data_IF_677801593874
#
_entry.id   IF_677801593874
#
_cell.length_a   1.000
_cell.length_b   1.000
_cell.length_c   1.000
_cell.angle_alpha   90.00
_cell.angle_beta   90.00
_cell.angle_gamma   90.00
#
_symmetry.space_group_name_H-M   'P 1'
#
loop_
_entity.id
_entity.type
_entity.pdbx_description
1 polymer ?
#
# COMPACT_ATOMS: atom_id res chain seq x y z
N UNK A 1 -69.19 -2.80 1.01
CA UNK A 1 -68.19 -2.67 1.96
C UNK A 1 -67.61 -1.61 2.70
N UNK A 2 -67.09 -1.73 3.93
CA UNK A 2 -66.76 -0.79 4.74
C UNK A 2 -65.91 0.34 4.71
N UNK A 3 -65.90 1.89 4.75
CA UNK A 3 -65.46 3.24 4.38
C UNK A 3 -63.91 2.84 4.43
N UNK A 4 -63.43 1.92 5.15
CA UNK A 4 -61.84 1.58 5.80
C UNK A 4 -61.30 0.37 4.83
N UNK A 5 -62.26 -0.47 3.57
CA UNK A 5 -61.66 -1.55 3.14
C UNK A 5 -62.09 -0.99 1.59
N UNK A 6 -62.61 0.14 1.49
CA UNK A 6 -62.52 1.27 0.18
C UNK A 6 -61.30 2.19 0.20
N UNK A 7 -61.03 2.46 0.97
CA UNK A 7 -59.39 3.35 1.32
C UNK A 7 -58.41 2.66 0.53
N UNK A 8 -58.33 1.41 2.05
CA UNK A 8 -57.22 -0.10 1.53
C UNK A 8 -57.07 0.21 -0.18
N UNK A 9 -58.40 -0.15 -0.62
CA UNK A 9 -58.62 -0.41 -1.90
C UNK A 9 -57.50 0.52 -2.69
N UNK A 10 -57.93 1.85 -2.68
CA UNK A 10 -58.09 3.32 -3.08
C UNK A 10 -56.32 3.02 -2.98
N UNK A 11 -55.26 2.99 -2.23
CA UNK A 11 -54.32 3.17 -1.45
C UNK A 11 -53.62 1.84 -2.63
N UNK A 12 -54.02 0.71 -2.36
CA UNK A 12 -53.65 -0.34 -3.11
C UNK A 12 -53.10 -0.31 -4.87
N UNK A 13 -54.18 0.54 -5.17
CA UNK A 13 -54.29 0.69 -6.32
C UNK A 13 -53.37 1.64 -6.86
N UNK A 14 -53.53 3.34 -6.01
CA UNK A 14 -52.10 4.37 -5.92
C UNK A 14 -50.95 3.98 -5.98
N UNK A 15 -50.77 2.60 -4.88
CA UNK A 15 -49.17 1.95 -4.75
C UNK A 15 -48.95 1.04 -6.40
N UNK A 16 -50.09 0.28 -6.70
CA UNK A 16 -49.75 -0.42 -7.72
C UNK A 16 -49.10 0.48 -9.15
N UNK A 17 -49.58 1.18 -9.29
CA UNK A 17 -49.87 2.21 -10.43
C UNK A 17 -48.47 3.13 -10.05
N UNK A 18 -48.10 3.87 -9.30
CA UNK A 18 -46.96 4.10 -8.92
C UNK A 18 -45.83 3.37 -9.22
N UNK A 19 -45.84 1.92 -8.90
CA UNK A 19 -45.15 0.95 -8.35
C UNK A 19 -44.20 0.56 -10.50
N UNK A 20 -46.17 0.48 -11.25
CA UNK A 20 -46.14 -0.05 -12.08
C UNK A 20 -45.27 0.91 -12.83
N UNK A 21 -45.61 2.14 -13.03
CA UNK A 21 -45.05 3.43 -13.74
C UNK A 21 -43.46 3.93 -13.18
N UNK A 22 -42.93 3.76 -11.98
CA UNK A 22 -41.95 3.57 -11.65
C UNK A 22 -40.58 2.12 -12.03
N UNK A 23 -41.17 1.14 -12.28
CA UNK A 23 -40.62 -0.03 -12.87
C UNK A 23 -40.71 0.09 -14.72
N UNK A 24 -41.99 0.69 -15.39
CA UNK A 24 -41.36 1.27 -16.83
C UNK A 24 -40.75 2.04 -16.78
N UNK A 25 -40.78 3.33 -16.00
CA UNK A 25 -39.29 3.98 -16.40
C UNK A 25 -37.96 3.31 -16.57
N UNK A 26 -38.05 2.70 -15.20
CA UNK A 26 -36.33 1.93 -14.87
C UNK A 26 -36.72 1.27 -16.11
N UNK A 27 -37.55 0.10 -16.84
CA UNK A 27 -37.13 -0.75 -17.41
C UNK A 27 -36.65 -0.13 -18.82
N UNK A 28 -37.28 1.16 -19.81
CA UNK A 28 -36.96 1.93 -20.72
C UNK A 28 -35.45 2.52 -20.29
N UNK A 29 -35.30 3.17 -19.18
CA UNK A 29 -34.57 3.78 -19.08
C UNK A 29 -32.60 2.73 -18.30
N UNK A 30 -32.70 1.77 -17.89
CA UNK A 30 -31.78 0.94 -17.65
C UNK A 30 -30.58 0.67 -18.76
N UNK A 31 -31.23 0.59 -19.79
CA UNK A 31 -30.11 0.27 -21.43
C UNK A 31 -29.49 1.45 -21.88
N UNK A 32 -30.52 2.15 -21.85
CA UNK A 32 -29.40 3.55 -22.13
C UNK A 32 -28.55 4.03 -21.13
N UNK A 33 -28.89 3.81 -19.52
CA UNK A 33 -27.59 4.41 -18.89
C UNK A 33 -26.81 3.54 -18.41
N UNK A 34 -26.90 2.53 -19.11
CA UNK A 34 -25.52 1.49 -18.86
C UNK A 34 -24.97 1.02 -19.99
N UNK A 35 -25.46 1.85 -21.11
CA UNK A 35 -24.57 2.38 -22.68
C UNK A 35 -24.16 3.79 -22.29
N UNK A 36 -24.68 4.78 -21.60
CA UNK A 36 -24.27 6.05 -21.43
C UNK A 36 -22.91 5.71 -20.45
N UNK A 37 -22.70 4.54 -19.32
CA UNK A 37 -22.00 4.41 -18.49
C UNK A 37 -20.89 3.66 -18.99
N UNK A 38 -20.92 2.91 -19.88
CA UNK A 38 -20.37 1.92 -20.57
C UNK A 38 -19.35 3.42 -21.53
N UNK A 39 -19.83 3.86 -22.08
CA UNK A 39 -19.33 4.90 -23.12
C UNK A 39 -18.50 5.95 -22.19
N UNK A 40 -19.31 6.28 -21.09
CA UNK A 40 -18.00 7.26 -20.26
C UNK A 40 -17.04 6.39 -19.47
N UNK A 41 -17.24 5.24 -19.03
CA UNK A 41 -16.17 4.38 -18.57
C UNK A 41 -15.13 4.54 -19.76
N UNK A 42 -15.10 4.23 -20.78
CA UNK A 42 -14.13 3.76 -22.06
C UNK A 42 -13.65 5.12 -22.03
N UNK A 43 -14.36 6.15 -22.46
CA UNK A 43 -13.55 7.40 -22.31
C UNK A 43 -12.73 8.00 -21.35
N UNK A 44 -12.71 7.65 -19.86
CA UNK A 44 -11.90 7.09 -18.97
C UNK A 44 -10.93 6.52 -19.10
N UNK A 45 -10.85 5.83 -19.57
CA UNK A 45 -10.17 4.62 -20.08
C UNK A 45 -8.98 5.29 -21.13
N UNK A 46 -9.50 5.45 -21.85
CA UNK A 46 -8.86 6.16 -22.63
C UNK A 46 -7.79 7.70 -22.47
N UNK A 47 -8.69 8.55 -21.59
CA UNK A 47 -8.34 9.23 -21.16
C UNK A 47 -6.53 8.74 -19.96
N UNK A 48 -6.88 7.86 -19.08
CA UNK A 48 -5.88 7.49 -18.44
C UNK A 48 -4.84 6.88 -19.03
N UNK A 49 -4.80 6.01 -20.29
CA UNK A 49 -4.37 5.23 -21.10
C UNK A 49 -3.97 5.45 -22.55
N UNK A 50 -3.47 7.23 -22.55
CA UNK A 50 -3.88 7.14 -23.97
C UNK A 50 -3.59 6.72 -25.30
N UNK A 51 -2.15 6.10 -24.89
CA UNK A 51 -1.84 4.95 -25.72
C UNK A 51 -2.02 3.68 -26.27
N UNK A 52 -3.09 3.33 -25.63
CA UNK A 52 -4.10 2.42 -25.82
C UNK A 52 -5.44 2.52 -27.11
N UNK A 53 -4.87 1.34 -27.80
CA UNK A 53 -5.81 1.23 -28.89
C UNK A 53 -7.27 0.38 -28.60
N UNK A 54 -6.80 -0.10 -27.37
CA UNK A 54 -8.15 -0.92 -27.35
C UNK A 54 -8.17 -1.56 -25.71
N UNK A 55 -8.81 -1.64 -24.85
CA UNK A 55 -9.03 -2.15 -23.81
C UNK A 55 -9.52 -3.82 -23.29
N UNK A 56 -8.39 -4.65 -23.14
CA UNK A 56 -9.24 -5.81 -22.13
C UNK A 56 -9.61 -5.80 -20.43
N UNK A 57 -10.70 -6.17 -20.56
CA UNK A 57 -11.32 -6.24 -19.01
C UNK A 57 -10.94 -7.67 -18.33
N UNK A 58 -10.56 -7.90 -17.61
CA UNK A 58 -10.18 -8.67 -16.50
C UNK A 58 -10.27 -8.90 -15.25
N UNK A 59 -11.16 -9.91 -14.63
CA UNK A 59 -12.11 -10.18 -13.38
C UNK A 59 -11.20 -11.24 -12.57
N UNK A 60 -10.11 -10.92 -12.06
CA UNK A 60 -9.22 -11.80 -11.87
C UNK A 60 -10.07 -12.69 -10.34
N UNK A 61 -10.61 -11.95 -9.69
CA UNK A 61 -11.55 -12.81 -8.49
C UNK A 61 -12.47 -11.44 -8.33
N UNK A 62 -13.55 -12.22 -7.96
CA UNK A 62 -14.88 -11.73 -7.30
C UNK A 62 -15.14 -10.38 -6.78
N UNK A 63 -15.24 -9.18 -7.67
CA UNK A 63 -15.86 -8.19 -7.49
C UNK A 63 -14.28 -7.29 -7.79
N UNK A 64 -13.20 -7.95 -8.34
CA UNK A 64 -12.11 -7.37 -8.71
C UNK A 64 -12.26 -7.02 -9.82
N UNK A 65 -12.27 -5.73 -10.52
CA UNK A 65 -12.15 -5.24 -12.20
C UNK A 65 -10.90 -4.51 -12.77
N UNK A 66 -10.09 -5.13 -13.47
CA UNK A 66 -9.25 -4.64 -14.31
C UNK A 66 -9.04 -4.47 -15.40
N UNK A 67 -8.52 -3.58 -16.11
CA UNK A 67 -8.28 -3.19 -17.21
C UNK A 67 -7.04 -3.32 -17.76
N UNK A 68 -6.54 -3.45 -19.09
CA UNK A 68 -5.47 -3.63 -19.50
C UNK A 68 -5.45 -2.84 -21.09
N UNK A 69 -4.44 -1.72 -21.51
CA UNK A 69 -4.40 -0.62 -21.99
C UNK A 69 -3.88 -1.71 -23.54
N UNK A 70 -3.84 -1.99 -24.32
CA UNK A 70 -3.24 -2.64 -25.18
C UNK A 70 -3.03 -2.07 -26.94
N UNK A 71 -1.55 -1.62 -26.96
CA UNK A 71 -1.10 -1.32 -28.48
C UNK A 71 -0.90 -2.73 -29.22
N UNK A 72 -1.56 -3.13 -30.22
CA UNK A 72 -1.22 -4.22 -31.15
C UNK A 72 -1.10 -5.64 -29.90
N UNK A 73 -0.26 -5.78 -29.53
CA UNK A 73 -0.24 -6.71 -28.95
C UNK A 73 0.37 -6.75 -27.57
N UNK A 74 0.85 -5.24 -27.60
CA UNK A 74 1.78 -5.21 -25.97
C UNK A 74 0.64 -4.09 -25.49
N UNK A 75 0.88 -4.65 -23.50
CA UNK A 75 0.16 -3.90 -22.98
C UNK A 75 0.85 -2.91 -22.52
N UNK A 76 0.60 -1.59 -22.92
CA UNK A 76 1.05 -0.63 -22.94
C UNK A 76 0.27 0.32 -21.33
N UNK A 77 -0.89 -0.47 -20.84
CA UNK A 77 -0.83 0.41 -19.44
C UNK A 77 -1.92 -0.82 -18.87
N UNK A 78 -2.12 -0.71 -17.38
CA UNK A 78 -3.43 -1.04 -16.83
C UNK A 78 -4.00 -0.10 -16.13
N UNK A 79 -5.18 -0.59 -15.83
CA UNK A 79 -6.02 0.78 -15.12
C UNK A 79 -6.61 -0.27 -13.89
N UNK A 80 -7.28 0.09 -13.15
CA UNK A 80 -7.75 -0.51 -11.86
C UNK A 80 -8.70 0.07 -11.04
N UNK A 81 -9.67 -0.56 -10.58
CA UNK A 81 -10.45 0.29 -9.53
C UNK A 81 -10.47 -0.23 -8.04
N UNK A 82 -9.70 0.93 -8.02
CA UNK A 82 -9.76 1.18 -6.03
C UNK A 82 -10.94 1.50 -5.84
N UNK A 83 -11.70 0.74 -4.40
CA UNK A 83 -12.61 1.12 -3.85
C UNK A 83 -12.32 1.94 -2.60
N UNK A 84 -12.86 2.74 -1.93
CA UNK A 84 -13.01 3.41 -0.54
C UNK A 84 -14.30 3.75 -0.12
N UNK A 85 -14.10 4.24 1.27
CA UNK A 85 -15.79 5.10 1.69
C UNK A 85 -14.85 6.71 2.23
N UNK A 86 -15.79 7.51 1.50
CA UNK A 86 -15.87 8.86 1.93
C UNK A 86 -16.57 9.11 2.98
N UNK A 87 -16.45 10.74 3.21
CA UNK A 87 -16.94 10.81 3.99
C UNK A 87 -18.81 11.02 4.21
N UNK A 88 -19.13 11.25 2.51
CA UNK A 88 -20.70 10.55 2.01
C UNK A 88 -20.60 9.50 1.49
N UNK A 89 -20.21 8.71 1.44
CA UNK A 89 -20.27 6.97 1.41
C UNK A 89 -19.14 6.50 0.06
N UNK A 90 -19.70 5.31 -0.46
CA UNK A 90 -18.80 4.70 -1.03
C UNK A 90 -18.04 5.56 -2.15
N UNK A 91 -16.91 5.04 -2.94
CA UNK A 91 -16.22 5.56 -3.78
C UNK A 91 -15.23 5.02 -4.81
N UNK A 92 -15.84 4.90 -5.98
CA UNK A 92 -14.53 4.08 -6.81
C UNK A 92 -13.85 5.15 -8.03
N UNK A 93 -12.60 4.83 -7.75
CA UNK A 93 -11.14 5.60 -8.49
C UNK A 93 -10.83 4.32 -9.24
N UNK A 94 -10.44 5.07 -10.69
CA UNK A 94 -9.92 4.46 -11.35
C UNK A 94 -8.32 4.73 -11.13
N UNK A 95 -7.50 4.09 -11.11
CA UNK A 95 -5.74 4.37 -10.98
C UNK A 95 -5.18 3.99 -12.34
N UNK A 96 -4.62 4.47 -13.01
CA UNK A 96 -3.75 3.78 -13.89
C UNK A 96 -2.32 3.65 -13.94
N UNK A 97 -1.72 2.68 -14.53
CA UNK A 97 -0.12 2.51 -13.93
C UNK A 97 0.28 1.87 -15.54
N UNK A 98 1.62 2.88 -16.04
CA UNK A 98 1.96 2.71 -16.99
C UNK A 98 2.93 1.66 -17.19
N UNK A 99 3.77 1.17 -18.21
CA UNK A 99 4.66 0.04 -18.70
C UNK A 99 5.86 0.30 -17.58
N UNK A 100 6.18 1.47 -16.82
CA UNK A 100 7.39 2.13 -15.53
C UNK A 100 7.16 1.68 -14.64
N UNK A 101 5.91 0.71 -14.44
CA UNK A 101 5.28 0.77 -13.03
C UNK A 101 5.26 1.90 -12.35
N UNK A 102 4.76 3.15 -13.06
CA UNK A 102 4.13 4.12 -12.28
C UNK A 102 2.82 4.75 -12.36
N UNK A 103 2.10 5.30 -11.85
CA UNK A 103 0.89 6.11 -12.09
C UNK A 103 1.04 7.01 -12.80
N UNK A 104 0.19 6.89 -14.07
CA UNK A 104 0.21 7.69 -15.00
C UNK A 104 -1.38 8.68 -14.75
N UNK A 105 -1.91 8.58 -14.56
CA UNK A 105 -3.69 9.06 -14.07
C UNK A 105 -3.98 8.27 -12.46
N UNK A 106 -5.27 8.87 -12.35
CA UNK A 106 -6.27 9.18 -11.09
C UNK A 106 -7.40 9.31 -11.86
N UNK A 107 -8.69 8.63 -11.40
CA UNK A 107 -9.82 9.51 -11.91
C UNK A 107 -11.18 9.06 -11.09
N UNK A 108 -11.78 9.56 -10.11
CA UNK A 108 -13.01 9.48 -9.58
C UNK A 108 -14.29 9.10 -10.47
N UNK A 109 -14.56 7.94 -10.37
CA UNK A 109 -16.00 7.46 -11.24
C UNK A 109 -17.40 7.52 -10.83
N UNK A 110 -17.19 7.83 -9.40
CA UNK A 110 -18.42 7.28 -8.19
C UNK A 110 -17.91 7.73 -7.05
N UNK A 111 -18.74 8.57 -6.61
CA UNK A 111 -18.29 9.49 -5.48
C UNK A 111 -20.27 9.90 -4.52
N UNK A 112 -19.98 10.25 -2.64
CA UNK A 112 -21.21 10.45 -2.13
C UNK A 112 -20.61 11.58 -1.54
N UNK A 113 -19.64 12.50 -2.14
CA UNK A 113 -18.75 13.57 -1.41
C UNK A 113 -19.83 15.09 -1.23
N UNK A 114 -19.72 15.55 -0.52
CA UNK A 114 -20.13 17.10 -0.08
C UNK A 114 -20.10 17.99 -1.28
N UNK A 115 -20.79 18.35 -2.14
CA UNK A 115 -20.40 19.57 -3.19
C UNK A 115 -19.63 20.66 -2.59
N UNK A 116 -18.34 21.24 -3.23
CA UNK A 116 -17.72 22.53 -2.54
C UNK A 116 -16.70 22.38 -1.53
N UNK A 117 -16.72 21.08 -0.28
CA UNK A 117 -16.13 20.58 0.35
C UNK A 117 -15.69 19.16 -0.02
N UNK A 118 -16.14 18.16 0.23
CA UNK A 118 -15.21 16.79 -0.16
C UNK A 118 -15.20 16.92 -1.67
N UNK A 119 -15.36 17.50 -2.67
CA UNK A 119 -15.63 17.06 -4.23
C UNK A 119 -14.22 18.01 -4.68
N UNK A 120 -13.38 18.53 -3.46
CA UNK A 120 -12.28 19.49 -3.91
C UNK A 120 -11.13 18.28 -4.29
N UNK A 121 -11.15 17.36 -3.58
CA UNK A 121 -10.31 16.10 -3.26
C UNK A 121 -10.61 15.14 -4.44
N UNK A 122 -11.43 15.45 -5.38
CA UNK A 122 -11.66 15.04 -6.48
C UNK A 122 -11.31 15.87 -8.15
N UNK A 123 -10.73 16.94 -7.50
CA UNK A 123 -10.49 17.63 -8.90
C UNK A 123 -9.50 17.52 -9.25
N UNK A 124 -9.30 17.81 -10.74
CA UNK A 124 -7.89 17.08 -11.39
C UNK A 124 -6.54 17.73 -11.27
N UNK A 125 -7.22 18.87 -10.39
CA UNK A 125 -5.51 19.81 -9.85
C UNK A 125 -4.93 18.88 -8.68
N UNK A 126 -5.89 18.39 -7.74
CA UNK A 126 -5.15 17.54 -6.49
C UNK A 126 -5.19 16.33 -6.75
N UNK A 127 -5.92 15.51 -7.79
CA UNK A 127 -5.19 13.97 -8.26
C UNK A 127 -4.06 14.28 -8.73
N UNK A 128 -3.40 15.29 -9.64
CA UNK A 128 -2.19 15.49 -10.11
C UNK A 128 -1.35 15.11 -9.50
N UNK A 129 -1.03 15.00 -8.27
CA UNK A 129 -0.23 14.81 -6.92
C UNK A 129 0.04 12.94 -6.84
N UNK A 130 -0.44 12.39 -7.24
CA UNK A 130 -0.32 10.61 -7.29
C UNK A 130 0.54 10.78 -8.60
N UNK A 131 0.86 11.42 -9.76
CA UNK A 131 1.07 11.57 -10.77
C UNK A 131 2.80 10.90 -10.82
N UNK A 132 3.33 9.59 -11.28
CA UNK A 132 4.36 9.37 -11.60
C UNK A 132 5.16 8.79 -10.39
N UNK A 133 4.49 9.11 -9.14
CA UNK A 133 4.74 7.25 -7.72
C UNK A 133 4.47 6.33 -8.52
N UNK A 134 6.05 6.05 -7.82
CA UNK A 134 5.95 4.06 -8.18
C UNK A 134 4.31 3.08 -7.45
N UNK A 135 4.04 2.26 -8.35
CA UNK A 135 3.39 1.18 -7.84
C UNK A 135 3.41 0.79 -6.12
N UNK A 136 4.79 0.66 -5.80
CA UNK A 136 4.94 0.17 -4.34
C UNK A 136 5.21 1.94 -2.91
N UNK A 137 4.98 2.69 -4.14
CA UNK A 137 5.54 3.60 -3.03
C UNK A 137 4.23 4.05 -1.99
N UNK A 138 4.64 3.82 -1.08
CA UNK A 138 3.75 4.45 0.39
C UNK A 138 3.17 5.45 0.68
N UNK A 139 1.65 5.77 0.37
CA UNK A 139 1.17 7.01 0.43
C UNK A 139 0.69 7.35 2.00
N UNK A 140 1.43 8.32 2.16
CA UNK A 140 1.55 9.21 3.85
C UNK A 140 1.30 10.37 3.83
N UNK A 141 0.32 11.08 4.43
CA UNK A 141 -0.35 11.83 4.43
C UNK A 141 0.19 13.21 4.91
N UNK A 142 0.19 14.09 4.32
CA UNK A 142 1.01 15.37 4.87
C UNK A 142 2.33 15.24 4.60
N UNK A 143 2.94 13.99 3.98
CA UNK A 143 4.33 14.03 3.78
C UNK A 143 4.41 13.50 2.20
N UNK A 144 4.03 12.84 1.46
CA UNK A 144 4.12 12.54 -0.15
C UNK A 144 2.83 12.80 -0.49
N UNK A 145 1.98 12.90 -0.24
CA UNK A 145 0.97 13.22 -0.94
C UNK A 145 -0.39 14.40 0.56
N UNK A 146 -0.59 15.19 -0.32
CA UNK A 146 -1.25 16.56 0.79
C UNK A 146 -2.52 16.29 0.73
N UNK A 147 -2.91 16.77 2.07
CA UNK A 147 -4.44 17.05 2.41
C UNK A 147 -5.34 17.84 2.23
N UNK A 148 -6.19 18.30 2.39
CA UNK A 148 -7.35 19.10 1.80
C UNK A 148 -7.80 20.15 3.22
N UNK A 149 -7.30 21.10 3.73
CA UNK A 149 -7.74 21.62 4.77
C UNK A 149 -9.53 21.62 4.49
N UNK A 150 -10.30 20.93 5.37
CA UNK A 150 -11.36 20.99 5.52
C UNK A 150 -12.25 19.76 4.64
N UNK A 151 -11.46 19.12 4.11
CA UNK A 151 -11.60 18.38 3.03
C UNK A 151 -10.91 16.76 4.05
N UNK A 152 -10.51 16.47 4.83
CA UNK A 152 -9.67 15.58 5.28
C UNK A 152 -9.92 14.15 4.79
N UNK A 153 -10.99 13.93 5.49
CA UNK A 153 -12.03 12.71 5.21
C UNK A 153 -11.67 11.95 3.72
N UNK A 154 -12.33 12.92 2.97
CA UNK A 154 -12.59 12.77 1.42
C UNK A 154 -10.81 12.45 0.76
N UNK A 155 -10.08 13.56 1.16
CA UNK A 155 -8.64 13.53 0.68
C UNK A 155 -8.33 12.13 1.49
N UNK A 156 -8.39 11.34 2.53
CA UNK A 156 -7.83 10.50 3.01
C UNK A 156 -8.31 9.39 2.46
N UNK A 157 -10.20 9.35 1.97
CA UNK A 157 -10.43 8.14 1.00
C UNK A 157 -9.69 7.93 -0.19
N UNK A 158 -9.51 9.09 -0.95
CA UNK A 158 -9.04 9.22 -2.23
C UNK A 158 -7.74 8.08 -1.92
N UNK A 159 -6.83 9.11 -1.15
CA UNK A 159 -5.62 7.88 -0.87
C UNK A 159 -6.07 6.80 -0.31
N UNK A 160 -7.19 5.92 0.42
CA UNK A 160 -7.65 4.79 0.38
C UNK A 160 -7.75 4.11 -1.08
N UNK A 161 -8.01 4.50 -1.35
CA UNK A 161 -8.68 3.94 -3.03
C UNK A 161 -7.56 3.95 -3.99
N UNK A 162 -6.62 4.94 -3.83
CA UNK A 162 -5.50 4.82 -4.52
C UNK A 162 -4.23 3.65 -4.42
N UNK A 163 -3.98 3.89 -3.28
CA UNK A 163 -3.87 2.93 -2.75
C UNK A 163 -3.98 0.43 -2.48
N UNK A 164 -5.51 1.17 -2.47
CA UNK A 164 -6.17 -0.26 -2.86
C UNK A 164 -6.05 -0.76 -4.31
N UNK A 165 -5.94 0.34 -5.33
CA UNK A 165 -5.95 0.13 -6.71
C UNK A 165 -4.70 -0.41 -7.01
N UNK A 166 -3.85 0.07 -6.10
CA UNK A 166 -2.21 -0.14 -6.27
C UNK A 166 -1.50 -1.46 -5.94
N UNK A 167 -2.49 -1.77 -4.77
CA UNK A 167 -2.48 -3.57 -4.30
C UNK A 167 -3.26 -4.45 -5.47
N UNK A 168 -3.92 -4.30 -5.84
CA UNK A 168 -5.11 -4.69 -6.81
C UNK A 168 -3.51 -4.80 -7.91
N UNK A 169 -3.00 -3.97 -8.76
CA UNK A 169 -2.05 -4.44 -9.55
C UNK A 169 -0.75 -5.12 -8.93
N UNK A 170 -0.07 -5.03 -8.14
CA UNK A 170 0.70 -5.96 -7.67
C UNK A 170 0.27 -7.24 -7.66
N UNK A 171 -0.54 -7.66 -6.80
CA UNK A 171 -1.11 -8.81 -6.71
C UNK A 171 -1.60 -9.68 -7.84
N UNK A 172 -2.25 -8.83 -9.23
CA UNK A 172 -3.03 -9.86 -10.19
C UNK A 172 -2.07 -9.12 -11.44
N UNK A 173 -1.22 -8.08 -11.78
CA UNK A 173 -0.37 -7.47 -12.59
C UNK A 173 0.77 -8.13 -12.71
N UNK A 174 1.60 -7.72 -11.64
CA UNK A 174 3.24 -7.72 -11.40
C UNK A 174 3.50 -9.33 -11.06
N UNK A 175 2.47 -9.90 -10.56
CA UNK A 175 2.37 -11.20 -9.91
C UNK A 175 3.47 -11.69 -8.93
N UNK A 176 3.72 -9.92 -7.81
CA UNK A 176 4.73 -9.97 -7.03
C UNK A 176 4.42 -10.83 -6.42
N UNK A 177 5.37 -11.97 -6.22
CA UNK A 177 5.65 -13.04 -5.16
C UNK A 177 5.72 -12.47 -3.47
N UNK A 178 5.10 -13.08 -2.54
CA UNK A 178 5.36 -12.57 -1.41
C UNK A 178 6.86 -12.84 -0.79
N UNK A 179 7.63 -12.02 -0.95
CA UNK A 179 9.00 -12.59 0.00
C UNK A 179 8.67 -13.53 1.49
N UNK A 180 8.72 -14.36 1.49
CA UNK A 180 8.52 -15.65 2.18
C UNK A 180 9.72 -16.24 2.88
N UNK A 181 10.69 -15.45 2.62
CA UNK A 181 11.73 -15.60 3.10
C UNK A 181 12.29 -15.70 4.90
N UNK A 182 10.81 -15.47 5.44
CA UNK A 182 10.78 -15.39 6.86
C UNK A 182 10.59 -16.94 7.60
N UNK A 183 11.73 -16.71 8.56
CA UNK A 183 12.02 -17.64 9.05
C UNK A 183 12.15 -17.81 10.58
N UNK A 184 10.66 -17.60 11.56
CA UNK A 184 10.87 -17.84 12.61
C UNK A 184 11.43 -18.51 13.65
N UNK A 185 11.63 -19.57 12.90
CA UNK A 185 12.21 -21.04 13.91
C UNK A 185 14.00 -20.19 14.19
N UNK A 186 14.35 -18.85 13.72
CA UNK A 186 15.56 -18.43 14.06
C UNK A 186 15.71 -17.37 14.96
N UNK A 187 14.60 -16.91 14.90
CA UNK A 187 13.94 -15.60 16.11
C UNK A 187 14.22 -15.92 17.24
N UNK A 188 15.02 -15.42 17.94
CA UNK A 188 15.26 -15.90 19.40
C UNK A 188 13.92 -15.82 20.72
N UNK A 189 13.29 -16.56 21.58
CA UNK A 189 12.35 -15.88 22.01
C UNK A 189 12.75 -14.36 22.74
N UNK A 190 11.63 -13.63 22.65
CA UNK A 190 11.22 -12.38 23.03
C UNK A 190 10.56 -11.56 23.13
N UNK A 191 10.59 -10.45 22.82
CA UNK A 191 9.24 -9.28 22.76
C UNK A 191 9.53 -8.58 21.82
N UNK A 192 9.33 -8.29 20.83
CA UNK A 192 10.00 -7.38 19.30
C UNK A 192 8.97 -6.46 19.31
N UNK A 193 9.47 -5.30 19.22
CA UNK A 193 8.87 -3.75 18.92
C UNK A 193 8.70 -3.25 17.55
N UNK A 194 7.49 -2.92 16.51
CA UNK A 194 7.87 -2.73 15.69
C UNK A 194 7.03 -1.57 15.22
N UNK A 195 7.39 -0.57 14.27
CA UNK A 195 6.48 0.45 14.14
C UNK A 195 6.57 0.56 12.59
N UNK A 196 5.14 1.08 11.92
CA UNK A 196 4.75 1.60 10.82
C UNK A 196 4.02 2.46 10.62
N UNK A 197 3.90 3.04 9.45
CA UNK A 197 2.65 3.88 9.03
C UNK A 197 1.31 3.34 8.86
N UNK A 198 0.11 4.19 10.01
CA UNK A 198 -0.98 3.44 9.58
C UNK A 198 -2.10 4.63 8.57
N UNK A 199 -2.99 4.62 8.70
CA UNK A 199 -4.21 5.67 8.16
C UNK A 199 -4.14 7.16 8.60
N UNK A 200 -3.75 7.51 9.42
CA UNK A 200 -3.74 8.94 10.31
C UNK A 200 -2.67 8.94 10.83
N UNK A 201 -1.87 7.83 11.56
CA UNK A 201 -0.92 7.78 12.83
C UNK A 201 -0.07 6.56 12.41
N UNK A 202 1.54 7.06 13.21
CA UNK A 202 1.92 5.35 13.48
C UNK A 202 1.44 4.21 14.27
N UNK A 203 1.94 3.14 13.85
CA UNK A 203 1.33 2.14 14.48
C UNK A 203 2.15 0.95 15.06
N UNK A 204 1.99 1.11 16.24
CA UNK A 204 3.30 0.18 17.33
C UNK A 204 2.27 -0.77 17.50
N UNK A 205 3.73 -1.96 17.18
CA UNK A 205 3.16 -3.23 17.61
C UNK A 205 3.93 -4.20 18.59
N UNK A 206 3.47 -4.81 19.67
CA UNK A 206 4.41 -5.66 20.03
C UNK A 206 4.50 -7.12 19.61
N UNK A 207 5.46 -7.94 19.24
CA UNK A 207 5.10 -9.24 18.95
C UNK A 207 6.69 -10.09 19.97
N UNK A 208 5.65 -10.82 20.32
CA UNK A 208 5.84 -11.92 21.15
C UNK A 208 6.45 -13.27 20.04
N UNK A 209 8.00 -13.82 20.11
CA UNK A 209 7.81 -15.00 19.72
C UNK A 209 8.52 -16.02 20.97
N UNK A 210 8.19 -17.26 20.54
CA UNK A 210 8.80 -18.20 21.67
C UNK A 210 8.73 -19.40 20.60
N UNK A 211 9.69 -20.26 20.89
CA UNK A 211 10.18 -21.82 20.17
C UNK A 211 9.90 -21.60 18.43
N UNK A 212 10.63 -20.24 18.30
CA UNK A 212 10.46 -19.96 17.03
C UNK A 212 9.08 -19.90 16.25
N UNK A 213 8.28 -19.64 17.30
CA UNK A 213 6.80 -19.41 16.61
C UNK A 213 6.25 -17.69 17.60
N UNK A 214 5.29 -16.85 16.17
CA UNK A 214 4.79 -15.90 16.87
C UNK A 214 3.42 -16.35 18.16
N UNK A 215 3.65 -16.16 19.73
CA UNK A 215 2.57 -16.45 20.33
C UNK A 215 1.55 -15.29 20.53
N UNK A 216 2.17 -13.94 20.59
CA UNK A 216 0.97 -13.07 20.90
C UNK A 216 1.34 -11.75 19.78
N UNK A 217 0.46 -11.11 19.35
CA UNK A 217 0.60 -9.64 18.57
C UNK A 217 0.02 -8.64 19.18
N UNK A 218 0.76 -7.76 19.97
CA UNK A 218 -0.21 -6.71 20.35
C UNK A 218 -0.66 -5.59 19.93
N UNK A 219 -1.08 -4.61 19.54
CA UNK A 219 -1.29 -3.59 19.10
C UNK A 219 -1.30 -2.64 20.11
N UNK A 220 -0.12 -1.62 20.70
CA UNK A 220 0.16 -0.71 21.59
C UNK A 220 0.42 0.65 21.50
N UNK A 221 0.20 1.14 20.02
CA UNK A 221 -0.16 2.46 19.22
C UNK A 221 -1.21 2.46 18.23
N UNK A 222 -2.37 3.11 18.29
CA UNK A 222 -2.25 3.26 17.08
C UNK A 222 -3.67 4.73 17.22
N UNK A 223 -3.93 5.79 16.45
CA UNK A 223 -4.64 6.87 16.38
C UNK A 223 -5.38 7.23 15.23
N UNK A 224 -5.35 5.88 14.68
CA UNK A 224 -6.27 6.26 13.42
C UNK A 224 -7.98 6.18 13.34
N UNK A 225 -8.56 6.52 12.39
CA UNK A 225 -9.93 6.85 12.42
C UNK A 225 -11.10 5.76 13.69
N UNK A 226 -11.20 6.03 14.60
CA UNK A 226 -11.68 5.29 15.71
C UNK A 226 -13.14 4.52 15.37
N UNK A 227 -13.82 4.72 14.05
CA UNK A 227 -14.45 4.02 13.64
C UNK A 227 -14.49 3.07 12.71
N UNK A 228 -13.26 3.09 12.44
CA UNK A 228 -12.79 2.06 11.44
C UNK A 228 -11.45 0.90 11.76
N UNK A 229 -10.38 1.74 12.64
CA UNK A 229 -9.20 1.00 12.83
C UNK A 229 -9.53 -0.30 14.13
N UNK A 230 -11.00 0.12 14.94
CA UNK A 230 -11.14 -1.16 15.77
C UNK A 230 -10.94 -2.83 15.24
N UNK A 231 -11.40 -2.67 14.09
CA UNK A 231 -12.21 -3.84 13.44
C UNK A 231 -10.38 -4.49 12.60
N UNK A 232 -9.42 -3.33 12.17
CA UNK A 232 -8.07 -3.85 12.18
C UNK A 232 -7.32 -4.39 13.27
N UNK A 233 -7.51 -3.98 14.43
CA UNK A 233 -6.81 -4.18 15.92
C UNK A 233 -7.57 -5.68 16.28
N UNK A 234 -8.49 -5.81 16.23
CA UNK A 234 -9.75 -7.13 16.63
C UNK A 234 -9.03 -8.29 15.43
N UNK A 235 -9.21 -8.26 14.52
CA UNK A 235 -8.99 -9.50 13.23
C UNK A 235 -7.19 -9.36 12.91
N UNK A 236 -6.95 -8.63 13.05
CA UNK A 236 -5.12 -9.10 11.88
C UNK A 236 -4.65 -9.54 12.93
N UNK A 237 -4.11 -9.54 14.46
CA UNK A 237 -3.45 -9.93 15.31
C UNK A 237 -3.45 -11.27 15.18
N UNK A 238 -4.49 -12.08 15.52
CA UNK A 238 -5.44 -13.31 15.42
C UNK A 238 -4.88 -14.09 13.96
N UNK A 239 -4.62 -13.46 13.34
CA UNK A 239 -4.71 -13.76 11.54
C UNK A 239 -3.20 -14.24 11.49
N UNK A 240 -2.48 -13.19 11.80
CA UNK A 240 -0.73 -13.19 11.96
C UNK A 240 -0.53 -14.45 13.08
N UNK A 241 -1.14 -14.73 13.70
CA UNK A 241 -0.22 -15.70 15.13
C UNK A 241 -0.89 -17.00 14.73
N UNK A 242 -2.16 -16.92 14.10
CA UNK A 242 -3.00 -18.79 13.45
C UNK A 242 -1.42 -19.02 12.19
N UNK A 243 -1.25 -18.08 10.95
CA UNK A 243 -1.00 -17.95 10.01
C UNK A 243 0.22 -18.21 9.93
N UNK A 244 1.15 -17.78 11.15
CA UNK A 244 2.75 -17.60 11.63
C UNK A 244 3.04 -16.81 10.39
N UNK A 245 2.76 -15.73 10.08
CA UNK A 245 3.13 -14.95 9.07
C UNK A 245 2.25 -13.74 9.34
N UNK A 246 3.18 -12.21 8.58
CA UNK A 246 2.92 -11.05 9.04
C UNK A 246 1.74 -10.85 7.77
N UNK A 247 1.82 -11.23 6.87
CA UNK A 247 1.08 -10.86 5.67
C UNK A 247 -0.10 -11.66 5.66
N UNK A 248 -0.78 -11.28 5.77
CA UNK A 248 -2.69 -11.83 6.52
C UNK A 248 -4.07 -10.87 5.55
N UNK A 249 -4.97 -11.93 5.27
CA UNK A 249 -5.66 -10.64 4.35
C UNK A 249 -5.98 -9.52 5.24
N UNK A 250 -6.03 -8.29 4.61
CA UNK A 250 -6.88 -6.90 5.15
C UNK A 250 -8.17 -6.89 5.53
N UNK A 251 -9.05 -5.83 6.09
CA UNK A 251 -9.75 -6.23 6.91
C UNK A 251 -10.36 -5.19 6.09
N UNK A 252 -11.55 -5.60 4.94
CA UNK A 252 -12.37 -4.79 4.29
C UNK A 252 -12.91 -3.29 5.03
N UNK A 253 -12.65 -2.14 4.62
CA UNK A 253 -13.25 -0.92 5.35
C UNK A 253 -11.92 -0.49 6.01
N UNK A 254 -10.82 -1.23 6.74
CA UNK A 254 -9.95 -1.24 7.26
C UNK A 254 -8.60 -1.07 6.77
N UNK A 255 -8.36 -1.56 5.57
CA UNK A 255 -7.29 -1.53 4.66
C UNK A 255 -6.23 -1.40 4.87
N UNK A 256 -6.24 0.35 5.39
CA UNK A 256 -4.71 0.92 5.56
C UNK A 256 -4.29 0.94 6.93
N UNK A 257 -5.47 0.55 7.87
CA UNK A 257 -4.78 0.15 9.33
C UNK A 257 -4.59 -1.46 9.66
N UNK A 258 -5.37 -1.99 8.66
CA UNK A 258 -4.52 -3.76 8.54
C UNK A 258 -2.95 -3.89 8.39
N UNK A 259 -2.89 -3.16 6.71
CA UNK A 259 -1.83 -2.98 6.14
C UNK A 259 -0.22 -2.33 7.48
N UNK A 260 -0.74 -1.17 7.97
CA UNK A 260 0.63 -0.85 9.06
C UNK A 260 0.40 -1.60 10.30
N UNK A 261 -0.52 -2.44 10.66
CA UNK A 261 -0.57 -3.21 11.55
C UNK A 261 0.51 -4.81 10.69
N UNK A 262 0.04 -5.02 9.82
CA UNK A 262 1.25 -6.46 9.19
C UNK A 262 2.38 -5.67 8.99
N UNK A 263 2.94 -4.36 8.02
CA UNK A 263 3.94 -3.86 8.26
C UNK A 263 4.38 -3.79 9.84
N UNK A 264 4.26 -2.84 10.63
CA UNK A 264 4.62 -2.76 11.71
C UNK A 264 4.77 -4.53 12.78
N UNK A 265 4.45 -5.53 12.32
CA UNK A 265 4.49 -6.85 12.64
C UNK A 265 6.04 -7.22 11.77
N UNK A 266 6.38 -6.92 10.73
CA UNK A 266 7.51 -7.13 9.70
C UNK A 266 8.27 -6.43 10.45
N UNK A 267 7.82 -4.87 11.19
CA UNK A 267 9.12 -4.08 11.40
C UNK A 267 9.84 -4.74 12.65
N UNK A 268 8.93 -5.21 13.61
CA UNK A 268 8.92 -5.79 14.60
C UNK A 268 10.00 -7.27 14.54
N UNK A 269 9.71 -8.14 13.79
CA UNK A 269 10.29 -8.76 13.51
C UNK A 269 11.70 -9.49 13.05
N UNK A 270 13.30 -8.86 13.59
CA UNK A 270 14.33 -9.27 12.83
C UNK A 270 14.29 -9.75 11.48
N UNK A 271 14.78 -9.64 10.41
CA UNK A 271 15.00 -10.03 9.24
C UNK A 271 16.04 -10.96 9.35
N UNK A 272 15.66 -12.16 9.36
CA UNK A 272 16.70 -13.16 9.79
C UNK A 272 16.98 -14.25 8.55
N UNK A 273 16.76 -13.36 7.35
CA UNK A 273 16.98 -14.03 5.60
C UNK A 273 18.78 -13.57 5.36
N UNK A 274 19.47 -12.79 6.29
CA UNK A 274 20.30 -12.20 5.87
C UNK A 274 21.58 -13.13 7.04
N UNK A 275 21.92 -14.46 6.63
CA UNK A 275 22.84 -15.62 7.75
C UNK A 275 23.98 -15.28 8.01
N UNK A 276 24.46 -13.54 8.42
CA UNK A 276 25.24 -13.29 8.37
C UNK A 276 26.67 -14.26 9.48
N UNK A 277 26.26 -15.35 10.12
CA UNK A 277 27.08 -16.48 10.48
C UNK A 277 26.71 -17.68 9.60
N UNK A 278 26.33 -17.48 8.66
CA UNK A 278 26.71 -18.06 7.38
C UNK A 278 27.69 -17.72 6.19
N UNK A 279 27.59 -16.58 6.36
CA UNK A 279 28.38 -15.97 5.38
C UNK A 279 30.47 -15.87 5.70
N UNK A 280 30.72 -16.16 4.03
CA UNK A 280 32.31 -16.29 4.76
C UNK A 280 32.76 -15.63 4.79
N UNK A 281 34.26 -15.54 5.54
CA UNK A 281 35.09 -14.43 6.33
C UNK A 281 35.76 -13.68 4.61
N UNK A 282 35.15 -12.97 4.56
CA UNK A 282 35.92 -11.90 3.87
C UNK A 282 35.23 -10.35 3.47
N UNK A 283 35.88 -10.05 2.39
CA UNK A 283 35.41 -8.34 2.25
C UNK A 283 34.86 -8.19 1.13
N UNK A 284 33.21 -7.88 1.52
CA UNK A 284 32.59 -7.79 0.34
C UNK A 284 32.11 -6.21 -0.04
N UNK A 285 31.84 -5.62 -1.55
CA UNK A 285 31.19 -4.66 -1.93
C UNK A 285 29.63 -4.55 -2.73
N UNK A 286 29.26 -3.21 -1.80
CA UNK A 286 27.70 -3.16 -2.39
C UNK A 286 27.85 -2.00 -2.94
N UNK A 287 26.78 -1.85 -3.42
CA UNK A 287 26.16 -0.38 -3.77
C UNK A 287 24.78 -0.27 -3.51
N UNK A 288 24.12 0.94 -2.99
CA UNK A 288 23.12 1.49 -2.95
C UNK A 288 22.53 2.65 -3.46
N UNK A 289 21.63 3.43 -3.68
CA UNK A 289 20.97 4.19 -4.08
C UNK A 289 20.75 5.31 -3.18
N UNK A 290 21.44 6.61 -2.95
CA UNK A 290 21.09 7.73 -1.99
C UNK A 290 20.71 8.66 -2.74
N UNK A 291 20.20 10.00 -1.82
CA UNK A 291 20.17 11.03 -2.39
C UNK A 291 20.88 11.91 -3.72
N UNK A 292 21.85 11.72 -3.55
CA UNK A 292 22.69 12.44 -4.36
C UNK A 292 23.62 11.20 -5.56
N UNK A 293 23.37 10.30 -5.67
CA UNK A 293 23.67 9.32 -6.49
C UNK A 293 23.99 7.90 -5.81
N UNK A 294 24.94 7.31 -6.70
CA UNK A 294 24.90 5.69 -5.99
C UNK A 294 26.20 5.88 -4.76
N UNK A 295 25.80 5.22 -3.60
CA UNK A 295 26.59 4.85 -2.21
C UNK A 295 27.25 3.68 -2.45
N UNK A 296 28.81 3.65 -2.40
CA UNK A 296 29.22 2.35 -2.57
C UNK A 296 29.97 1.96 -1.17
N UNK A 297 30.08 0.64 -0.58
CA UNK A 297 30.01 0.28 0.82
C UNK A 297 31.03 -0.99 0.43
N UNK A 298 31.99 -1.42 1.59
CA UNK A 298 32.66 -2.03 1.60
C UNK A 298 32.25 -2.89 3.07
N UNK A 299 31.74 -4.29 3.04
CA UNK A 299 31.79 -4.53 4.07
C UNK A 299 32.64 -6.09 4.97
N UNK A 300 32.83 -5.85 5.87
CA UNK A 300 34.30 -6.85 6.48
C UNK A 300 33.43 -7.99 6.92
N UNK A 301 33.36 -8.96 6.80
CA UNK A 301 32.70 -10.27 7.80
C UNK A 301 33.87 -11.17 8.14
N UNK A 302 34.13 -11.35 9.70
CA UNK A 302 34.92 -11.93 10.27
C UNK A 302 34.41 -13.15 11.23
N UNK A 303 34.42 -14.37 11.45
CA UNK A 303 34.16 -15.14 12.41
C UNK A 303 32.67 -15.46 12.04
N UNK A 304 31.50 -14.84 11.41
CA UNK A 304 30.28 -15.56 11.32
C UNK A 304 29.61 -13.61 11.77
N UNK A 305 30.41 -12.70 11.76
CA UNK A 305 30.07 -11.18 12.77
C UNK A 305 30.71 -10.43 11.38
N UNK A 306 29.88 -9.23 11.56
CA UNK A 306 30.47 -8.24 10.54
C UNK A 306 31.23 -7.20 11.41
N UNK A 307 32.38 -6.92 11.15
CA UNK A 307 33.45 -6.32 11.84
C UNK A 307 33.66 -5.03 11.86
N UNK A 308 33.29 -4.54 10.19
CA UNK A 308 33.47 -3.41 9.76
C UNK A 308 32.96 -3.06 8.45
N UNK A 309 32.61 -1.46 8.20
CA UNK A 309 31.85 -1.03 7.34
C UNK A 309 32.57 0.42 6.89
N UNK A 310 32.91 0.42 5.30
CA UNK A 310 33.58 1.72 5.28
C UNK A 310 32.79 1.72 3.99
N UNK A 311 32.69 3.11 3.67
CA UNK A 311 32.25 3.89 3.01
C UNK A 311 33.75 4.43 1.73
N UNK A 312 33.26 3.63 0.52
CA UNK A 312 34.26 3.96 0.09
C UNK A 312 33.79 5.07 -1.28
N UNK A 313 32.88 5.77 -1.95
CA UNK A 313 32.72 6.34 -2.37
C UNK A 313 30.70 6.68 -2.15
N UNK A 314 30.77 8.22 -2.15
CA UNK A 314 29.11 8.97 -2.47
C UNK A 314 28.93 9.99 -3.20
N UNK A 315 27.87 10.35 -3.49
CA UNK A 315 28.04 11.90 -4.31
C UNK A 315 26.35 12.54 -3.30
N UNK A 316 26.51 12.48 -2.26
CA UNK A 316 25.33 13.18 -1.37
C UNK A 316 25.75 14.36 -0.52
N UNK A 317 24.97 14.93 -0.44
CA UNK A 317 24.79 16.36 -0.21
C UNK A 317 25.81 16.59 1.43
N UNK A 318 26.79 17.52 0.77
CA UNK A 318 27.65 18.02 2.15
C UNK A 318 27.04 18.56 3.18
N UNK A 319 27.01 18.31 4.37
CA UNK A 319 26.77 18.58 5.95
C UNK A 319 25.40 18.09 6.42
N UNK A 320 24.96 17.66 4.94
CA UNK A 320 23.39 16.72 5.21
C UNK A 320 23.44 15.28 5.83
N UNK A 321 24.63 14.72 5.20
CA UNK A 321 25.27 12.92 5.09
C UNK A 321 25.64 12.72 5.86
N UNK A 322 26.69 13.60 6.75
CA UNK A 322 27.70 13.08 7.30
C UNK A 322 27.10 12.46 8.75
N UNK A 323 26.05 13.24 9.43
CA UNK A 323 25.55 11.89 9.73
C UNK A 323 24.69 10.47 10.21
N UNK A 324 24.34 10.27 8.18
CA UNK A 324 23.83 9.19 8.09
C UNK A 324 25.01 7.96 7.72
N UNK A 325 25.93 8.76 7.15
CA UNK A 325 27.54 8.11 6.94
C UNK A 325 28.12 7.57 8.00
N UNK A 326 28.13 8.49 8.79
CA UNK A 326 28.81 7.76 10.66
C UNK A 326 28.03 6.97 10.97
N UNK A 327 26.76 7.42 11.34
CA UNK A 327 25.92 6.33 12.29
C UNK A 327 25.58 4.81 11.80
N UNK A 328 25.39 4.98 10.92
CA UNK A 328 24.61 4.12 10.25
C UNK A 328 26.00 2.86 10.43
N UNK A 329 26.87 2.65 9.58
CA UNK A 329 27.76 1.55 9.47
C UNK A 329 28.32 1.68 11.09
N UNK A 330 27.99 2.10 12.48
CA UNK A 330 28.11 2.28 13.85
C UNK A 330 26.95 1.00 14.38
N UNK A 331 26.03 1.20 13.82
CA UNK A 331 24.58 0.84 14.31
C UNK A 331 24.29 -0.91 13.74
N UNK A 332 25.09 -0.88 12.61
CA UNK A 332 24.92 -1.84 11.59
C UNK A 332 25.70 -3.10 12.43
N UNK A 333 27.32 -2.63 12.69
CA UNK A 333 28.04 -3.31 13.21
C UNK A 333 27.76 -3.94 14.79
N UNK A 334 27.21 -3.11 15.47
CA UNK A 334 26.45 -2.90 17.01
C UNK A 334 25.77 -3.92 16.99
N UNK A 335 24.44 -3.86 16.23
CA UNK A 335 22.99 -4.93 15.76
C UNK A 335 23.03 -6.28 15.02
N UNK A 336 24.53 -6.48 14.56
CA UNK A 336 24.58 -7.25 13.57
C UNK A 336 23.36 -7.38 12.48
N UNK A 337 23.25 -6.61 11.92
CA UNK A 337 21.70 -6.41 11.73
C UNK A 337 21.81 -5.33 10.76
N UNK A 338 21.09 -4.83 9.14
CA UNK A 338 20.67 -3.98 8.15
C UNK A 338 19.76 -3.28 8.40
N UNK A 339 18.57 -4.03 9.74
CA UNK A 339 17.28 -3.00 9.79
C UNK A 339 18.24 -2.17 11.21
N UNK A 340 18.35 -1.47 10.91
CA UNK A 340 18.97 -0.11 11.68
C UNK A 340 17.89 1.23 11.60
N UNK A 341 17.80 2.01 12.42
CA UNK A 341 17.25 3.26 12.24
C UNK A 341 17.92 4.29 11.63
N UNK A 342 16.63 4.98 10.64
CA UNK A 342 17.36 6.19 9.55
C UNK A 342 17.51 7.25 10.44
N UNK A 343 19.28 7.91 9.85
CA UNK A 343 19.20 9.42 10.68
C UNK A 343 18.30 10.46 10.29
N UNK A 344 17.98 11.10 11.18
CA UNK A 344 16.58 12.27 11.29
C UNK A 344 17.47 13.52 10.32
N UNK A 345 16.98 13.68 9.24
CA UNK A 345 17.47 14.75 8.14
C UNK A 345 18.26 14.16 7.11
N UNK A 346 18.62 13.00 6.88
CA UNK A 346 19.36 12.24 6.07
C UNK A 346 18.58 11.04 5.50
N UNK A 347 17.51 10.72 5.44
CA UNK A 347 16.50 9.28 5.30
C UNK A 347 16.91 8.80 4.29
N UNK A 348 16.84 9.75 2.91
CA UNK A 348 17.35 8.83 1.69
C UNK A 348 18.83 8.37 1.67
N UNK A 349 19.71 8.92 2.22
CA UNK A 349 21.10 8.55 2.45
C UNK A 349 21.25 7.44 3.32
N UNK A 350 20.39 7.09 4.25
CA UNK A 350 20.75 6.33 5.27
C UNK A 350 19.74 5.00 4.32
N UNK A 351 19.16 5.25 3.79
CA UNK A 351 18.35 4.16 3.20
C UNK A 351 18.96 3.66 2.01
N UNK A 352 19.93 4.41 1.47
CA UNK A 352 20.95 4.05 0.15
C UNK A 352 21.81 3.43 0.53
N UNK A 353 22.92 3.65 2.02
CA UNK A 353 23.53 3.11 2.69
C UNK A 353 23.08 1.50 3.17
N UNK A 354 21.88 1.43 4.08
CA UNK A 354 21.66 0.50 4.29
C UNK A 354 21.19 -1.03 2.94
N UNK A 355 20.82 -0.44 1.64
CA UNK A 355 20.79 -0.93 0.68
C UNK A 355 21.99 -1.23 0.13
N UNK A 356 23.27 -0.57 0.33
CA UNK A 356 24.50 -0.69 -0.55
C UNK A 356 25.06 -1.72 0.82
N UNK A 357 24.97 -1.99 1.90
CA UNK A 357 25.40 -2.96 2.67
C UNK A 357 24.80 -4.56 2.53
N UNK A 358 23.10 -4.35 2.54
CA UNK A 358 22.56 -5.40 2.27
C UNK A 358 23.27 -6.08 0.55
N UNK A 359 23.52 -5.09 -0.10
CA UNK A 359 23.48 -6.00 -1.25
C UNK A 359 25.18 -6.72 -1.70
N UNK A 360 26.15 -5.86 -0.38
CA UNK A 360 27.30 -6.55 0.01
C UNK A 360 27.59 -7.36 0.47
N UNK A 361 26.45 -7.84 1.44
CA UNK A 361 26.29 -9.30 2.14
C UNK A 361 25.27 -10.04 1.37
N UNK A 362 24.73 -9.68 0.73
CA UNK A 362 23.71 -10.74 -0.38
C UNK A 362 24.80 -11.33 -1.10
N UNK A 363 25.61 -10.51 -1.93
CA UNK A 363 26.54 -10.70 -2.96
C UNK A 363 27.68 -12.00 -2.52
N UNK A 364 27.98 -11.80 -0.66
CA UNK A 364 28.94 -12.61 -0.25
C UNK A 364 28.45 -14.57 -0.30
N UNK A 365 28.87 -14.74 -0.61
CA UNK A 365 29.04 -16.18 -0.87
C UNK A 365 29.23 -17.29 0.94
N UNK A 366 28.68 -18.23 0.88
CA UNK A 366 28.27 -18.86 2.21
C UNK A 366 29.38 -19.78 2.80
N UNK A 367 29.70 -20.13 4.14
CA UNK A 367 30.45 -20.84 4.70
C UNK A 367 29.92 -21.81 4.43
N UNK A 368 31.13 -22.84 4.02
CA UNK A 368 31.18 -24.35 3.74
C UNK A 368 30.64 -25.04 5.39
#
# INVERSE_FOLDING_TARGET
MGETAKLGAILGLVCAIAGASLALVHAVTSDIIIARQEAELISRLQELVPEAEQFETIEPEEGVILYLGKKGSDTVGAVLEGKATGYGGPMRILVSVDADNRINGVSVIEHGETIGIGTRALEPGWLQQFIGLAHDEQLVAGKNVDIITGATVSSRAVMSGVAHALELYQTHVLKTEVDDSWNLAKVPDGVYEGTAPGFQSEITVKVTVEAGRIVEVEVTAIADTPQVYPAAVEKIPPRIVEKQHWQVDAVAGATISSKGIMEAVRAAIPDTSLKIDQIADGVYEGTGQGFGGAIKVQVEVKDGAITNIQVLSHSETDGISAPALNQIPQSVIDQQSVKVDTVSGATYTSKGLLEAINAALEAAPLRD
#
